data_IF_739149645847
#
_entry.id   IF_739149645847
#
_cell.length_a   1.000
_cell.length_b   1.000
_cell.length_c   1.000
_cell.angle_alpha   90.00
_cell.angle_beta   90.00
_cell.angle_gamma   90.00
#
_symmetry.space_group_name_H-M   'P 1'
#
loop_
_entity.id
_entity.type
_entity.pdbx_description
1 polymer ?
#
# COMPACT_ATOMS: atom_id res chain seq x y z
N UNK A 1 -29.21 40.81 19.00
CA UNK A 1 -29.09 39.64 19.31
C UNK A 1 -28.59 38.53 18.46
N UNK A 2 -27.44 38.21 19.36
CA UNK A 2 -26.30 37.39 18.50
C UNK A 2 -26.90 35.77 18.47
N UNK A 3 -27.10 35.87 17.32
CA UNK A 3 -27.43 33.98 16.96
C UNK A 3 -26.07 33.18 17.42
N UNK A 4 -25.94 32.44 18.74
CA UNK A 4 -25.07 31.22 18.20
C UNK A 4 -24.92 30.19 17.78
N UNK A 5 -23.50 29.66 17.53
CA UNK A 5 -23.61 28.74 16.64
C UNK A 5 -24.12 27.13 17.12
N UNK A 6 -24.67 26.71 16.52
CA UNK A 6 -25.35 25.06 16.65
C UNK A 6 -24.38 24.21 17.50
N UNK A 7 -24.38 24.32 18.64
CA UNK A 7 -23.31 22.79 18.89
C UNK A 7 -24.08 21.21 18.65
N UNK A 8 -23.83 20.78 17.76
CA UNK A 8 -24.53 19.14 17.85
C UNK A 8 -24.73 18.37 19.36
N UNK A 9 -25.85 17.96 19.64
CA UNK A 9 -25.74 17.16 21.31
C UNK A 9 -25.08 16.47 21.38
N UNK A 10 -24.42 15.67 22.63
CA UNK A 10 -23.82 14.71 22.73
C UNK A 10 -24.24 13.26 21.80
N UNK A 11 -25.30 13.51 21.93
CA UNK A 11 -26.26 12.02 21.34
C UNK A 11 -25.84 11.86 20.11
N UNK A 12 -25.92 13.19 18.96
CA UNK A 12 -25.70 13.21 17.78
C UNK A 12 -24.43 12.30 16.98
N UNK A 13 -23.09 12.93 17.90
CA UNK A 13 -22.28 12.15 18.02
C UNK A 13 -21.63 10.69 18.56
N UNK A 14 -23.02 10.55 19.38
CA UNK A 14 -22.49 9.08 19.58
C UNK A 14 -23.70 8.04 18.53
N UNK A 15 -24.29 8.32 18.05
CA UNK A 15 -24.79 7.65 16.71
C UNK A 15 -23.98 7.71 15.66
N UNK A 16 -23.14 8.33 15.24
CA UNK A 16 -22.29 8.09 13.91
C UNK A 16 -21.06 6.80 14.26
N UNK A 17 -20.58 6.53 15.71
CA UNK A 17 -20.07 5.64 15.87
C UNK A 17 -20.45 4.48 15.21
N UNK A 18 -21.54 3.79 15.03
CA UNK A 18 -22.60 2.71 14.85
C UNK A 18 -22.10 2.12 13.79
N UNK A 19 -21.82 2.67 12.86
CA UNK A 19 -21.86 2.06 11.35
C UNK A 19 -20.06 2.00 10.84
N UNK A 20 -19.36 2.34 11.75
CA UNK A 20 -17.97 1.90 11.12
C UNK A 20 -16.79 1.03 11.56
N UNK A 21 -17.33 0.17 12.39
CA UNK A 21 -16.62 -1.16 12.71
C UNK A 21 -16.66 -2.52 12.21
N UNK A 22 -17.36 -2.36 11.35
CA UNK A 22 -17.97 -4.05 10.55
C UNK A 22 -16.98 -4.46 9.36
N UNK A 23 -15.78 -5.29 9.97
CA UNK A 23 -15.72 -6.53 8.77
C UNK A 23 -13.88 -5.95 8.49
N UNK A 24 -12.96 -6.22 8.71
CA UNK A 24 -11.36 -6.51 8.64
C UNK A 24 -11.53 -8.03 8.17
N UNK A 25 -11.35 -8.83 7.70
CA UNK A 25 -11.01 -10.08 6.84
C UNK A 25 -9.84 -10.41 5.99
N UNK A 26 -9.15 -10.62 6.13
CA UNK A 26 -8.57 -10.86 5.00
C UNK A 26 -8.50 -12.68 4.60
N UNK A 27 -8.58 -12.99 2.98
CA UNK A 27 -8.86 -14.21 2.82
C UNK A 27 -7.86 -14.80 2.53
N UNK A 28 -7.08 -16.25 3.16
CA UNK A 28 -6.48 -17.30 3.13
C UNK A 28 -5.65 -17.63 1.91
N UNK A 29 -4.18 -16.90 1.69
CA UNK A 29 -3.59 -17.20 0.71
C UNK A 29 -3.76 -18.58 0.42
N UNK A 30 -4.15 -19.33 -0.87
CA UNK A 30 -4.30 -20.10 -0.77
C UNK A 30 -3.11 -21.13 -1.61
N UNK A 31 -2.42 -22.03 -0.90
CA UNK A 31 -1.31 -22.79 -1.45
C UNK A 31 -1.26 -23.31 -2.69
N UNK A 32 -0.59 -22.61 -3.79
CA UNK A 32 -0.54 -23.38 -4.95
C UNK A 32 0.64 -24.06 -5.20
N UNK A 33 0.73 -25.38 -5.24
CA UNK A 33 1.62 -26.19 -5.66
C UNK A 33 2.51 -25.75 -6.38
N UNK A 34 4.18 -25.31 -6.02
CA UNK A 34 5.21 -25.08 -7.11
C UNK A 34 5.47 -25.60 -8.21
N UNK A 35 5.52 -25.29 -9.43
CA UNK A 35 5.58 -26.02 -10.15
C UNK A 35 7.64 -25.79 -10.59
N UNK A 36 8.23 -27.17 -11.24
CA UNK A 36 9.12 -26.93 -11.17
C UNK A 36 10.36 -25.91 -11.39
N UNK A 37 11.31 -25.84 -11.32
CA UNK A 37 12.88 -25.30 -12.09
C UNK A 37 12.80 -25.07 -12.96
N UNK A 38 12.16 -24.08 -13.78
CA UNK A 38 12.60 -23.89 -15.26
C UNK A 38 13.59 -22.85 -15.50
N UNK A 39 14.80 -22.81 -16.10
CA UNK A 39 15.53 -21.86 -16.49
C UNK A 39 14.87 -20.45 -17.51
N UNK A 40 14.37 -19.77 -16.53
CA UNK A 40 13.43 -18.29 -17.20
C UNK A 40 14.45 -16.81 -16.90
N UNK A 41 15.23 -16.66 -18.11
CA UNK A 41 15.60 -15.32 -17.90
C UNK A 41 14.60 -14.07 -17.35
N UNK A 42 14.42 -13.92 -16.43
CA UNK A 42 13.41 -12.86 -15.79
C UNK A 42 13.84 -11.83 -15.85
N UNK A 43 13.57 -11.15 -16.80
CA UNK A 43 13.78 -9.90 -17.05
C UNK A 43 12.08 -9.58 -16.73
N UNK A 44 11.91 -8.49 -15.51
CA UNK A 44 10.45 -8.07 -14.76
C UNK A 44 9.50 -7.34 -15.83
N UNK A 45 10.24 -5.84 -15.86
CA UNK A 45 9.81 -5.01 -16.87
C UNK A 45 11.03 -4.34 -18.08
N UNK A 46 10.56 -3.86 -19.23
CA UNK A 46 11.42 -2.96 -20.05
C UNK A 46 11.19 -1.80 -19.85
N UNK A 47 11.99 -0.79 -20.08
CA UNK A 47 11.55 0.86 -20.63
C UNK A 47 12.12 1.14 -21.69
N UNK A 48 10.63 0.81 -23.05
CA UNK A 48 10.59 1.62 -24.21
C UNK A 48 10.62 3.14 -24.21
N UNK A 49 11.90 3.78 -25.06
CA UNK A 49 11.61 5.26 -24.92
C UNK A 49 10.36 5.60 -25.69
N UNK A 50 9.88 7.07 -25.24
CA UNK A 50 9.11 7.16 -25.75
C UNK A 50 9.22 8.90 -26.64
N UNK A 51 10.65 9.01 -26.49
CA UNK A 51 10.89 10.65 -26.89
C UNK A 51 12.33 10.00 -27.45
N UNK A 52 12.89 11.17 -28.24
CA UNK A 52 14.18 11.35 -29.18
C UNK A 52 15.29 11.44 -27.63
N UNK A 53 15.09 11.55 -26.52
CA UNK A 53 16.31 11.95 -25.45
C UNK A 53 16.26 10.43 -25.07
N UNK A 54 15.09 10.27 -24.85
CA UNK A 54 15.39 8.30 -25.02
C UNK A 54 15.70 7.78 -25.32
N UNK A 55 15.44 7.63 -26.81
CA UNK A 55 16.02 6.93 -27.58
C UNK A 55 17.64 7.71 -27.58
N UNK A 56 18.12 8.24 -27.71
CA UNK A 56 19.55 9.08 -27.69
C UNK A 56 20.25 8.44 -26.43
N UNK A 57 19.46 8.15 -24.96
CA UNK A 57 19.86 7.53 -23.93
C UNK A 57 20.30 6.02 -24.35
N UNK A 58 19.30 5.29 -24.87
CA UNK A 58 19.55 4.15 -25.27
C UNK A 58 20.82 3.62 -26.28
N UNK A 59 21.03 4.03 -27.36
CA UNK A 59 21.89 4.31 -28.28
C UNK A 59 23.37 4.76 -27.58
N UNK A 60 23.32 5.15 -26.36
CA UNK A 60 24.66 5.36 -25.94
C UNK A 60 25.68 4.09 -25.53
N UNK A 61 26.50 4.07 -26.18
CA UNK A 61 27.86 2.98 -25.96
C UNK A 61 27.48 2.98 -24.19
N UNK A 62 27.43 4.02 -23.32
CA UNK A 62 28.11 3.60 -21.68
C UNK A 62 26.35 2.79 -21.70
N UNK A 63 25.33 2.54 -21.85
CA UNK A 63 24.02 1.79 -21.76
C UNK A 63 23.59 0.62 -22.30
N UNK A 64 25.04 0.26 -23.47
CA UNK A 64 24.54 -0.70 -24.53
C UNK A 64 24.51 -2.06 -23.61
N UNK A 65 25.30 -2.10 -22.28
CA UNK A 65 24.95 -3.13 -21.40
C UNK A 65 23.71 -3.77 -21.05
N UNK A 66 22.72 -2.99 -20.89
CA UNK A 66 21.33 -2.84 -20.47
C UNK A 66 20.43 -2.75 -21.26
N UNK A 67 20.92 -2.81 -22.87
CA UNK A 67 19.98 -2.13 -23.60
C UNK A 67 19.76 -4.01 -24.12
N UNK A 68 18.97 -4.07 -24.41
CA UNK A 68 18.12 -5.07 -25.41
C UNK A 68 16.90 -5.08 -26.13
N UNK A 69 17.01 -5.33 -27.46
CA UNK A 69 16.02 -5.67 -28.22
C UNK A 69 14.68 -6.54 -28.09
N UNK A 70 13.66 -5.85 -28.42
CA UNK A 70 12.12 -6.47 -28.03
C UNK A 70 11.14 -6.23 -28.98
N UNK A 71 10.73 -7.40 -29.61
CA UNK A 71 9.79 -6.69 -30.47
C UNK A 71 10.03 -5.47 -31.83
N UNK A 72 11.10 -5.69 -31.95
CA UNK A 72 12.22 -4.96 -32.87
C UNK A 72 12.38 -2.96 -32.14
N UNK A 73 12.39 -3.14 -30.80
CA UNK A 73 12.39 -2.11 -30.25
C UNK A 73 13.47 -2.07 -29.11
N UNK A 74 14.56 -1.29 -29.24
CA UNK A 74 15.43 -1.74 -28.35
C UNK A 74 14.62 -0.59 -26.83
N UNK A 75 15.18 -1.37 -26.20
CA UNK A 75 14.63 -0.85 -24.49
C UNK A 75 15.51 -1.05 -23.40
N UNK A 76 15.18 -0.60 -22.40
CA UNK A 76 16.07 -1.02 -21.67
C UNK A 76 15.90 -2.13 -20.17
N UNK A 77 15.99 -2.87 -19.85
CA UNK A 77 15.74 -4.15 -19.24
C UNK A 77 15.36 -4.30 -18.13
N UNK A 78 15.01 -3.76 -16.79
CA UNK A 78 15.11 -3.44 -15.48
C UNK A 78 14.24 -5.38 -14.75
N UNK A 79 15.83 -5.68 -13.84
CA UNK A 79 15.82 -6.99 -13.40
C UNK A 79 16.09 -6.66 -12.01
N UNK A 80 15.51 -7.61 -11.36
CA UNK A 80 15.94 -7.88 -9.17
C UNK A 80 16.34 -9.18 -8.86
N UNK A 81 16.67 -9.87 -10.10
CA UNK A 81 17.39 -11.61 -9.82
C UNK A 81 19.24 -11.50 -9.25
N UNK A 82 19.44 -11.64 -8.24
CA UNK A 82 20.69 -11.71 -7.82
C UNK A 82 21.42 -12.83 -8.51
N UNK A 83 21.09 -13.70 -9.58
CA UNK A 83 21.41 -14.85 -10.47
C UNK A 83 22.47 -14.71 -11.64
N UNK A 84 22.36 -13.03 -12.24
CA UNK A 84 23.41 -13.27 -13.23
C UNK A 84 24.92 -12.85 -12.66
N UNK A 85 25.47 -13.19 -13.63
CA UNK A 85 27.18 -13.76 -13.14
C UNK A 85 27.69 -12.43 -13.48
N UNK A 86 27.11 -11.43 -13.76
CA UNK A 86 27.60 -9.95 -14.50
C UNK A 86 27.35 -9.34 -13.14
N UNK A 87 26.38 -9.71 -12.54
CA UNK A 87 26.28 -8.46 -11.09
C UNK A 87 25.45 -7.31 -10.93
N UNK A 88 24.77 -6.57 -12.51
CA UNK A 88 24.30 -5.60 -13.14
C UNK A 88 22.91 -5.43 -12.59
N UNK A 89 22.45 -4.72 -12.08
CA UNK A 89 20.56 -4.55 -11.93
C UNK A 89 20.74 -3.44 -11.84
N UNK A 90 20.33 -2.97 -13.09
CA UNK A 90 19.98 -1.44 -13.64
C UNK A 90 18.59 -0.86 -12.97
N UNK A 91 18.83 -0.85 -11.53
CA UNK A 91 17.70 -0.19 -10.77
C UNK A 91 17.45 0.99 -10.59
N UNK A 92 18.52 1.60 -10.64
CA UNK A 92 18.97 3.21 -10.96
C UNK A 92 19.25 4.17 -12.37
N UNK A 93 18.81 5.31 -12.64
CA UNK A 93 19.34 6.10 -13.33
C UNK A 93 19.55 7.22 -13.05
N UNK A 94 20.79 7.83 -13.58
CA UNK A 94 21.28 9.34 -13.21
C UNK A 94 23.11 9.38 -13.67
N UNK A 95 23.34 10.21 -13.52
CA UNK A 95 24.97 10.74 -13.54
C UNK A 95 25.34 9.13 -13.11
N UNK A 96 25.58 8.83 -11.88
CA UNK A 96 26.17 7.96 -10.89
C UNK A 96 25.15 6.48 -11.02
N UNK A 97 24.43 6.54 -11.84
CA UNK A 97 23.39 5.25 -11.54
C UNK A 97 23.93 4.45 -13.23
N UNK A 98 23.21 3.31 -13.32
CA UNK A 98 23.32 2.03 -13.93
C UNK A 98 23.28 2.78 -14.80
N UNK A 99 22.59 2.89 -15.54
CA UNK A 99 21.93 3.28 -16.66
C UNK A 99 22.21 5.38 -16.53
N UNK A 100 23.61 5.43 -17.45
CA UNK A 100 24.06 7.25 -16.96
C UNK A 100 23.63 8.09 -18.02
N UNK A 101 23.23 9.15 -17.16
CA UNK A 101 23.00 10.41 -18.12
C UNK A 101 23.84 11.73 -17.57
N UNK A 102 25.00 11.85 -18.68
CA UNK A 102 26.06 12.97 -18.34
C UNK A 102 25.18 14.40 -18.98
N UNK A 103 24.22 14.86 -18.02
CA UNK A 103 23.67 16.37 -17.95
C UNK A 103 23.80 16.73 -16.60
N UNK A 104 24.21 18.03 -16.72
CA UNK A 104 24.21 18.96 -15.52
C UNK A 104 22.97 19.15 -14.47
N UNK A 105 21.77 19.18 -15.12
CA UNK A 105 20.46 19.09 -14.48
C UNK A 105 20.15 17.89 -13.77
N UNK A 106 20.75 16.61 -14.40
CA UNK A 106 20.54 15.51 -13.68
C UNK A 106 21.15 15.16 -12.24
N UNK A 107 20.71 14.46 -11.22
CA UNK A 107 21.02 14.49 -9.84
C UNK A 107 21.83 13.03 -10.11
N UNK A 108 22.71 12.73 -9.58
CA UNK A 108 23.63 11.78 -8.69
C UNK A 108 22.79 10.30 -9.49
N UNK A 109 22.24 10.02 -8.74
CA UNK A 109 20.62 9.43 -8.98
C UNK A 109 19.44 9.92 -9.15
N UNK A 110 18.62 9.82 -10.43
CA UNK A 110 18.06 10.91 -10.71
C UNK A 110 16.77 9.83 -10.58
N UNK A 111 16.25 8.45 -10.75
CA UNK A 111 15.01 7.78 -10.21
C UNK A 111 15.81 6.19 -10.04
N UNK A 112 15.34 5.61 -9.34
CA UNK A 112 15.57 4.30 -8.96
C UNK A 112 14.23 3.25 -8.60
N UNK A 113 14.16 1.90 -9.54
CA UNK A 113 13.11 0.65 -8.89
C UNK A 113 14.08 0.14 -7.83
N UNK A 114 13.01 -0.26 -6.97
CA UNK A 114 13.69 -0.69 -5.93
C UNK A 114 12.26 -1.78 -5.54
N UNK A 115 12.10 -2.92 -4.64
CA UNK A 115 11.29 -3.70 -3.91
C UNK A 115 10.73 -3.42 -3.03
N UNK A 116 9.46 -3.37 -2.59
CA UNK A 116 9.70 -3.19 -1.27
C UNK A 116 9.07 -4.16 -0.30
N UNK A 117 10.04 -4.49 0.65
CA UNK A 117 10.11 -5.35 1.21
C UNK A 117 9.09 -6.14 2.01
N UNK A 118 7.95 -6.07 2.33
CA UNK A 118 6.65 -6.51 3.37
C UNK A 118 5.74 -6.81 1.96
N UNK A 119 6.14 -6.30 0.50
CA UNK A 119 4.69 -6.34 -0.06
C UNK A 119 5.11 -6.89 -1.25
N UNK A 120 6.62 -7.05 -1.74
CA UNK A 120 7.13 -7.47 -2.94
C UNK A 120 6.47 -6.43 -4.14
N UNK A 121 6.26 -5.29 -3.94
CA UNK A 121 5.87 -4.08 -5.14
C UNK A 121 7.18 -4.12 -5.15
N UNK A 122 6.66 -3.30 -6.83
CA UNK A 122 7.73 -2.65 -7.21
C UNK A 122 7.36 -1.09 -7.35
N UNK A 123 8.80 -0.39 -6.90
CA UNK A 123 8.93 0.76 -6.20
C UNK A 123 9.15 1.50 -7.28
N UNK A 124 8.87 2.60 -8.03
CA UNK A 124 9.94 4.00 -8.50
C UNK A 124 9.93 4.99 -7.50
N UNK A 125 11.50 4.88 -7.66
CA UNK A 125 11.65 6.29 -6.05
C UNK A 125 12.53 7.28 -6.48
N UNK A 126 11.89 8.55 -6.34
CA UNK A 126 12.62 9.91 -7.36
C UNK A 126 13.38 10.08 -5.94
N UNK A 127 14.93 10.08 -6.44
CA UNK A 127 15.75 10.80 -5.70
C UNK A 127 16.32 11.76 -6.51
N UNK A 128 15.54 12.89 -7.41
CA UNK A 128 15.68 13.87 -7.57
C UNK A 128 15.74 14.77 -6.36
N UNK A 129 16.63 16.00 -6.65
CA UNK A 129 16.62 16.90 -4.83
C UNK A 129 14.70 17.76 -5.19
N UNK A 130 14.72 17.94 -6.46
CA UNK A 130 13.46 18.74 -6.56
C UNK A 130 12.06 17.63 -6.94
N UNK A 131 11.89 16.41 -6.69
CA UNK A 131 11.36 15.67 -6.89
C UNK A 131 10.51 16.35 -8.49
N UNK A 132 11.29 15.68 -9.40
CA UNK A 132 10.54 16.49 -10.92
C UNK A 132 11.00 15.12 -11.70
N UNK A 133 9.95 14.09 -10.92
CA UNK A 133 9.66 12.84 -11.58
C UNK A 133 7.63 13.13 -11.90
N UNK A 134 7.56 12.48 -12.88
CA UNK A 134 6.27 12.70 -12.92
C UNK A 134 5.69 11.23 -13.98
N UNK A 135 4.56 10.54 -13.33
CA UNK A 135 4.11 9.64 -13.94
C UNK A 135 2.50 9.41 -14.13
N UNK A 136 2.33 8.91 -15.73
CA UNK A 136 1.00 9.16 -16.22
C UNK A 136 0.97 7.14 -16.21
N UNK A 137 -0.25 7.25 -15.48
CA UNK A 137 -1.30 5.95 -15.38
C UNK A 137 -2.27 5.92 -16.66
N UNK A 138 -2.93 4.75 -17.24
CA UNK A 138 -3.80 4.57 -17.96
C UNK A 138 -4.88 3.47 -16.98
N UNK A 139 -5.19 3.53 -16.33
CA UNK A 139 -6.12 2.55 -16.12
C UNK A 139 -6.45 1.15 -16.96
N UNK A 140 -7.21 0.44 -16.42
CA UNK A 140 -7.99 -0.82 -17.61
C UNK A 140 -9.16 -0.39 -17.62
N UNK A 141 -10.04 0.55 -17.00
CA UNK A 141 -11.49 1.26 -17.67
C UNK A 141 -11.09 3.01 -18.30
N UNK A 142 -9.79 2.89 -18.63
CA UNK A 142 -9.04 3.98 -19.28
C UNK A 142 -9.18 5.47 -18.37
N UNK A 143 -9.24 5.48 -17.08
CA UNK A 143 -9.32 6.30 -16.46
C UNK A 143 -7.54 6.92 -15.96
N UNK A 144 -7.18 7.77 -16.77
CA UNK A 144 -6.08 8.85 -16.38
C UNK A 144 -5.54 9.47 -15.38
N UNK A 145 -4.39 8.90 -14.78
CA UNK A 145 -3.73 9.52 -13.80
C UNK A 145 -2.49 10.10 -13.70
N UNK A 146 -2.37 11.25 -12.89
CA UNK A 146 -0.83 11.98 -12.89
C UNK A 146 -0.21 12.45 -11.48
N UNK A 147 0.62 11.45 -11.75
CA UNK A 147 1.33 11.63 -9.96
C UNK A 147 2.78 12.39 -9.88
N UNK A 148 3.07 13.22 -9.28
CA UNK A 148 3.93 14.22 -9.32
C UNK A 148 4.72 14.40 -8.02
N UNK A 149 5.40 15.02 -7.42
CA UNK A 149 5.95 15.46 -6.27
C UNK A 149 6.17 14.00 -5.17
N UNK A 150 6.19 12.64 -5.54
CA UNK A 150 6.35 11.50 -4.80
C UNK A 150 7.82 11.40 -4.61
N UNK A 151 8.27 10.90 -3.19
CA UNK A 151 9.18 10.25 -3.19
C UNK A 151 9.41 8.77 -3.32
N UNK A 152 8.19 8.30 -3.53
CA UNK A 152 8.13 7.09 -3.92
C UNK A 152 6.44 6.65 -4.32
N UNK A 153 6.77 5.35 -5.31
CA UNK A 153 5.16 5.57 -6.24
C UNK A 153 5.55 3.82 -6.65
N UNK A 154 4.31 3.21 -6.78
CA UNK A 154 4.29 1.31 -6.85
C UNK A 154 4.07 1.69 -8.69
N UNK A 155 4.36 0.92 -8.72
CA UNK A 155 4.19 0.35 -10.90
C UNK A 155 3.26 -0.42 -10.91
N UNK A 156 2.13 -0.67 -10.87
CA UNK A 156 0.93 -1.50 -10.57
C UNK A 156 1.02 -1.90 -12.26
N UNK A 157 1.42 -3.16 -12.12
CA UNK A 157 1.06 -4.19 -13.10
C UNK A 157 -0.12 -4.29 -14.00
N UNK A 158 -0.75 -3.88 -12.89
CA UNK A 158 -2.67 -4.00 -13.53
C UNK A 158 -2.93 -2.71 -14.55
N UNK A 159 -2.40 -1.84 -14.72
CA UNK A 159 -2.16 -0.56 -15.45
C UNK A 159 -2.20 -1.03 -17.01
N UNK A 160 -3.04 -0.36 -17.71
CA UNK A 160 -3.40 -0.38 -19.14
C UNK A 160 -1.57 0.09 -19.65
N UNK A 161 -1.80 1.11 -19.51
CA UNK A 161 -0.38 1.97 -19.46
C UNK A 161 0.41 2.42 -18.50
N UNK A 162 1.85 2.45 -18.21
CA UNK A 162 2.50 3.57 -17.27
C UNK A 162 3.62 4.44 -18.26
N UNK A 163 3.87 5.41 -18.31
CA UNK A 163 4.42 6.88 -18.50
C UNK A 163 5.10 7.24 -17.53
N UNK A 164 6.68 6.98 -17.42
CA UNK A 164 7.69 7.79 -16.77
C UNK A 164 8.33 8.94 -17.42
N UNK A 165 8.34 9.69 -16.94
CA UNK A 165 8.72 11.11 -17.30
C UNK A 165 9.70 11.60 -16.14
N UNK A 166 11.19 12.00 -16.75
CA UNK A 166 11.77 13.02 -15.52
C UNK A 166 13.06 13.62 -16.05
N UNK A 167 13.86 14.41 -15.67
CA UNK A 167 14.50 15.24 -16.29
C UNK A 167 14.39 16.47 -15.51
N UNK A 168 15.21 17.59 -15.72
CA UNK A 168 14.89 19.11 -16.00
C UNK A 168 14.48 20.06 -17.11
N UNK A 169 15.33 20.45 -17.59
CA UNK A 169 15.29 21.18 -19.15
C UNK A 169 14.54 20.21 -20.44
N UNK A 170 15.55 19.49 -20.25
CA UNK A 170 15.29 18.17 -20.99
C UNK A 170 14.32 16.84 -20.33
N UNK A 171 13.11 16.55 -20.68
CA UNK A 171 12.75 15.45 -20.67
C UNK A 171 13.05 14.14 -21.14
N UNK A 172 12.94 13.22 -20.49
CA UNK A 172 12.91 11.80 -20.64
C UNK A 172 12.13 10.80 -20.01
N UNK A 173 11.44 9.78 -21.73
CA UNK A 173 9.82 9.69 -21.21
C UNK A 173 10.20 7.86 -21.48
N UNK A 174 9.91 7.18 -20.86
CA UNK A 174 9.65 5.85 -21.03
C UNK A 174 8.27 4.95 -20.43
N UNK A 175 7.75 4.29 -21.39
CA UNK A 175 6.76 3.38 -21.28
C UNK A 175 7.00 2.29 -20.38
N UNK A 176 6.50 1.72 -19.16
CA UNK A 176 6.73 0.43 -19.03
C UNK A 176 5.85 -1.20 -19.30
N UNK A 177 7.32 -1.72 -19.88
CA UNK A 177 6.73 -2.93 -20.73
C UNK A 177 7.13 -4.06 -19.49
N UNK A 178 5.79 -4.23 -19.12
CA UNK A 178 5.82 -5.93 -18.46
C UNK A 178 6.38 -6.94 -19.27
N UNK A 179 7.15 -7.54 -18.61
CA UNK A 179 7.52 -8.72 -18.76
C UNK A 179 8.05 -10.16 -18.20
N UNK A 180 7.48 -10.30 -16.92
CA UNK A 180 7.40 -11.52 -15.79
C UNK A 180 5.48 -11.52 -16.29
N UNK A 181 5.48 -12.81 -15.73
CA UNK A 181 4.19 -13.34 -16.44
C UNK A 181 3.32 -13.57 -15.15
N UNK A 182 4.13 -13.38 -13.87
CA UNK A 182 3.26 -13.65 -12.59
C UNK A 182 3.87 -13.06 -11.77
N UNK A 183 3.48 -12.70 -10.68
CA UNK A 183 4.20 -11.59 -9.51
C UNK A 183 5.47 -11.73 -8.56
N UNK A 184 6.25 -11.50 -8.50
CA UNK A 184 7.49 -11.81 -7.78
C UNK A 184 7.39 -12.40 -6.32
N UNK A 185 7.84 -13.62 -6.29
CA UNK A 185 8.00 -14.46 -5.27
C UNK A 185 8.49 -13.91 -4.21
N UNK A 186 8.03 -13.60 -2.82
CA UNK A 186 9.00 -12.63 -1.88
C UNK A 186 9.69 -13.50 -1.23
N UNK A 187 9.04 -14.88 -0.65
CA UNK A 187 10.16 -15.65 -0.07
C UNK A 187 11.70 -16.54 -1.00
N UNK A 188 11.16 -16.78 -2.19
CA UNK A 188 12.21 -17.31 -3.11
C UNK A 188 13.18 -16.04 -3.07
N UNK A 189 12.75 -14.73 -3.13
CA UNK A 189 13.39 -13.73 -3.37
C UNK A 189 14.03 -13.50 -1.63
N UNK A 190 13.83 -13.59 -0.93
CA UNK A 190 14.17 -13.42 0.33
C UNK A 190 15.28 -14.37 1.06
N UNK A 191 15.14 -15.66 0.59
CA UNK A 191 16.16 -16.49 0.79
C UNK A 191 17.64 -16.54 -0.33
N UNK A 192 17.63 -15.58 -1.46
CA UNK A 192 18.39 -15.04 -1.98
C UNK A 192 19.02 -13.92 -1.78
N UNK A 193 18.69 -12.47 -0.71
CA UNK A 193 19.09 -11.39 0.05
C UNK A 193 19.79 -11.91 0.58
N UNK A 194 19.89 -12.92 2.14
CA UNK A 194 20.47 -13.11 2.42
C UNK A 194 22.01 -13.67 2.17
N UNK A 195 21.65 -14.21 1.23
CA UNK A 195 22.95 -14.57 0.09
C UNK A 195 23.87 -13.55 -0.58
N UNK A 196 23.52 -12.17 -0.60
CA UNK A 196 24.02 -11.09 -1.63
C UNK A 196 24.33 -10.18 -0.64
N UNK A 197 23.91 -9.88 0.73
CA UNK A 197 24.00 -8.88 1.21
C UNK A 197 23.72 -7.38 0.98
N UNK A 198 23.03 -7.66 0.04
CA UNK A 198 22.45 -6.14 -0.54
C UNK A 198 21.18 -5.92 0.14
N UNK A 199 21.01 -4.59 0.61
CA UNK A 199 19.60 -4.06 1.40
C UNK A 199 19.19 -2.89 0.60
N UNK A 200 18.41 -3.23 -0.03
CA UNK A 200 17.90 -2.54 -1.09
C UNK A 200 16.48 -1.73 -1.39
N UNK A 201 16.00 -2.32 -0.24
CA UNK A 201 14.96 -2.29 -0.09
C UNK A 201 14.06 -1.32 1.16
N UNK A 202 12.95 -0.27 0.61
CA UNK A 202 12.52 1.19 1.04
C UNK A 202 12.01 0.05 2.67
N UNK A 203 12.78 -0.02 3.98
CA UNK A 203 12.25 -0.36 5.09
C UNK A 203 11.29 0.43 5.20
N UNK A 204 9.65 -0.10 5.74
CA UNK A 204 8.55 0.25 6.09
C UNK A 204 8.89 1.43 7.21
N UNK A 205 8.27 2.58 6.31
CA UNK A 205 7.80 3.69 7.55
C UNK A 205 6.58 3.31 7.65
N UNK A 206 6.26 2.92 9.20
CA UNK A 206 4.96 2.98 9.44
C UNK A 206 4.05 3.92 9.23
N UNK A 207 2.96 3.65 7.89
CA UNK A 207 2.41 4.33 7.54
C UNK A 207 2.81 5.96 8.17
N UNK A 208 3.37 6.71 7.64
CA UNK A 208 4.07 8.10 9.19
C UNK A 208 3.01 9.19 9.04
N UNK A 209 2.45 8.70 9.82
CA UNK A 209 1.65 9.84 10.03
C UNK A 209 0.46 10.68 8.81
N UNK A 210 -0.77 10.68 9.26
CA UNK A 210 -1.73 11.94 8.89
C UNK A 210 -0.56 12.54 7.62
N UNK A 211 -0.97 12.39 6.33
CA UNK A 211 -0.61 13.45 5.35
C UNK A 211 -1.05 15.05 6.16
N UNK A 212 -0.27 15.64 6.49
CA UNK A 212 -0.53 17.17 6.35
C UNK A 212 -1.35 17.73 4.98
N UNK A 213 -2.59 18.30 5.77
CA UNK A 213 -3.03 18.72 4.25
C UNK A 213 -1.86 20.31 3.39
N UNK A 214 -1.52 19.30 2.13
CA UNK A 214 -0.90 20.25 1.08
C UNK A 214 -0.43 19.50 0.05
N UNK A 215 -1.33 17.83 -0.06
CA UNK A 215 -0.60 17.38 -1.45
C UNK A 215 -1.96 17.75 -1.99
N UNK A 216 -1.78 18.88 -3.18
CA UNK A 216 -2.92 18.71 -4.52
C UNK A 216 -2.48 17.83 -5.43
N UNK A 217 -3.31 16.91 -5.14
CA UNK A 217 -3.80 15.96 -6.57
C UNK A 217 -5.67 15.63 -6.91
N UNK A 218 -5.94 14.16 -7.47
CA UNK A 218 -7.25 14.22 -7.59
C UNK A 218 -7.59 13.54 -6.78
N UNK A 219 -8.55 13.96 -5.86
CA UNK A 219 -9.52 13.03 -5.15
C UNK A 219 -9.79 11.90 -5.75
N UNK A 220 -9.80 10.52 -5.18
CA UNK A 220 -10.73 9.07 -5.38
C UNK A 220 -9.85 7.97 -5.89
N UNK A 221 -10.22 7.26 -5.12
CA UNK A 221 -10.03 5.74 -5.12
C UNK A 221 -8.32 5.17 -5.76
N UNK A 222 -7.53 5.79 -6.41
CA UNK A 222 -6.51 5.73 -6.94
C UNK A 222 -5.00 5.75 -6.42
N UNK A 223 -4.97 6.73 -5.33
CA UNK A 223 -3.75 6.10 -4.40
C UNK A 223 -3.94 4.60 -3.60
N UNK A 224 -5.01 4.19 -3.53
CA UNK A 224 -5.28 3.02 -3.06
C UNK A 224 -5.89 1.63 -3.52
N UNK A 225 -4.12 0.94 -4.49
CA UNK A 225 -4.69 -0.05 -5.16
C UNK A 225 -5.63 -1.07 -4.50
N UNK A 226 -6.94 -1.26 -4.98
CA UNK A 226 -7.65 -2.70 -4.67
C UNK A 226 -6.91 -4.08 -4.97
N UNK A 227 -7.06 -4.34 -4.11
CA UNK A 227 -6.61 -5.96 -4.20
C UNK A 227 -7.22 -7.06 -4.22
N UNK A 228 -7.90 -7.19 -2.70
CA UNK A 228 -8.65 -8.65 -2.50
C UNK A 228 -9.96 -8.07 -1.58
N UNK A 229 -11.31 -8.34 -2.18
CA UNK A 229 -12.64 -8.28 -0.98
C UNK A 229 -11.93 -8.95 0.20
N UNK A 230 -12.12 -8.07 1.09
CA UNK A 230 -12.30 -8.96 2.53
C UNK A 230 -13.40 -9.11 3.23
N UNK A 231 -14.52 -8.06 2.96
CA UNK A 231 -15.89 -8.54 3.76
C UNK A 231 -16.95 -7.92 2.73
N UNK A 232 -18.08 -7.92 2.94
CA UNK A 232 -19.18 -7.52 2.56
C UNK A 232 -20.05 -7.80 3.81
N UNK A 233 -20.79 -6.53 3.65
CA UNK A 233 -21.58 -6.53 4.81
C UNK A 233 -23.32 -5.65 3.91
N UNK A 234 -24.02 -6.68 3.71
CA UNK A 234 -25.03 -5.96 2.54
C UNK A 234 -26.25 -5.05 2.96
N UNK A 235 -26.46 -5.52 4.58
CA UNK A 235 -27.50 -4.82 5.38
C UNK A 235 -26.96 -3.40 5.72
N UNK A 236 -25.46 -2.88 5.72
CA UNK A 236 -24.90 -1.55 5.70
C UNK A 236 -24.58 -1.16 4.33
N UNK A 237 -24.21 -1.51 3.23
CA UNK A 237 -23.56 -1.71 2.02
C UNK A 237 -21.94 -1.24 2.23
N UNK A 238 -21.40 -2.00 2.94
CA UNK A 238 -19.98 -1.72 3.47
C UNK A 238 -19.52 -2.91 2.38
N UNK A 239 -18.53 -2.46 1.97
CA UNK A 239 -17.63 -3.12 1.33
C UNK A 239 -16.04 -3.08 2.34
N UNK A 240 -15.15 -4.18 2.51
CA UNK A 240 -13.90 -4.09 3.01
C UNK A 240 -12.83 -4.45 1.96
N UNK A 241 -11.93 -3.90 1.96
CA UNK A 241 -10.89 -4.13 0.64
C UNK A 241 -9.29 -3.89 1.16
N UNK A 242 -8.70 -5.04 1.25
CA UNK A 242 -7.09 -5.14 1.43
C UNK A 242 -6.74 -4.12 -0.21
N UNK A 243 -6.10 -3.01 0.47
CA UNK A 243 -5.32 -2.08 -1.04
C UNK A 243 -3.72 -2.18 -0.57
N UNK A 244 -2.68 -1.82 -1.77
CA UNK A 244 -1.56 -0.98 -1.49
C UNK A 244 -1.74 0.43 -1.58
N UNK A 245 -1.66 1.30 -0.34
CA UNK A 245 -1.24 2.61 -0.91
C UNK A 245 -0.06 2.72 -1.85
N UNK A 246 -0.22 3.46 -2.69
CA UNK A 246 0.37 3.18 -4.09
C UNK A 246 1.75 4.48 -3.58
N UNK A 247 1.98 5.23 -2.93
CA UNK A 247 3.01 6.57 -2.36
C UNK A 247 3.75 5.78 -1.83
N UNK A 248 3.10 4.85 -0.44
CA UNK A 248 4.29 3.99 0.20
C UNK A 248 4.25 2.66 0.07
N UNK A 249 3.62 1.59 -0.95
CA UNK A 249 3.47 0.55 -1.34
C UNK A 249 3.48 -0.18 0.57
N UNK A 250 2.66 0.15 1.19
CA UNK A 250 2.00 -0.24 2.32
C UNK A 250 0.80 -0.84 1.69
N UNK A 251 0.70 -2.09 2.73
CA UNK A 251 -1.15 -2.92 2.76
C UNK A 251 -2.04 -2.06 3.72
N UNK A 252 -2.67 -1.62 3.27
CA UNK A 252 -3.99 -0.71 3.95
C UNK A 252 -5.31 -1.84 3.82
N UNK A 253 -6.41 -1.09 4.83
CA UNK A 253 -7.81 -1.94 5.06
C UNK A 253 -8.48 -0.81 4.34
N UNK A 254 -9.29 -0.64 3.18
CA UNK A 254 -10.29 0.51 3.18
C UNK A 254 -11.48 0.10 3.37
N UNK A 255 -12.31 0.49 3.90
CA UNK A 255 -13.64 0.68 4.18
C UNK A 255 -14.88 1.51 3.64
N UNK A 256 -15.25 0.95 2.36
CA UNK A 256 -16.20 1.79 1.37
C UNK A 256 -17.52 1.62 2.27
N UNK A 257 -17.73 2.38 2.15
CA UNK A 257 -19.65 2.90 2.53
C UNK A 257 -20.01 3.53 1.80
N UNK A 258 -21.63 3.47 1.46
CA UNK A 258 -22.48 3.65 0.63
C UNK A 258 -23.86 4.40 1.31
N UNK A 259 -24.15 5.82 1.08
CA UNK A 259 -25.15 5.68 1.57
C UNK A 259 -26.23 5.36 1.40
N UNK A 260 -27.26 4.70 2.18
CA UNK A 260 -28.46 4.50 2.21
C UNK A 260 -29.72 5.77 2.16
N UNK A 261 -29.09 6.58 2.23
CA UNK A 261 -29.81 8.19 2.31
C UNK A 261 -28.77 9.11 2.09
N UNK A 262 -29.16 9.68 1.16
CA UNK A 262 -28.15 10.80 0.03
C UNK A 262 -27.84 11.78 2.02
N UNK A 263 -26.67 11.98 2.13
CA UNK A 263 -25.74 13.35 2.82
C UNK A 263 -25.75 12.65 3.97
N UNK A 264 -26.33 11.47 4.69
CA UNK A 264 -26.32 10.90 6.12
C UNK A 264 -24.58 10.65 6.38
N UNK A 265 -24.28 9.70 5.29
CA UNK A 265 -22.67 8.85 5.52
C UNK A 265 -21.72 9.94 5.33
N UNK A 266 -22.21 10.99 4.92
CA UNK A 266 -21.20 12.34 4.97
C UNK A 266 -21.07 12.78 6.28
N UNK A 267 -21.99 12.75 6.84
CA UNK A 267 -21.86 13.21 8.22
C UNK A 267 -21.36 12.19 9.16
N UNK A 268 -21.62 11.20 9.29
CA UNK A 268 -20.97 9.57 9.57
C UNK A 268 -19.45 9.99 9.24
N UNK A 269 -18.65 10.39 8.17
CA UNK A 269 -17.74 10.64 7.50
C UNK A 269 -16.70 11.42 8.18
N UNK A 270 -17.84 12.82 8.39
CA UNK A 270 -16.62 13.76 9.06
C UNK A 270 -16.46 13.62 10.68
N UNK A 271 -17.81 13.14 11.63
CA UNK A 271 -17.50 12.62 12.50
C UNK A 271 -16.40 11.56 13.03
N UNK A 272 -16.10 10.59 11.85
CA UNK A 272 -14.79 9.46 11.70
C UNK A 272 -14.03 10.15 11.79
N UNK A 273 -13.88 11.55 10.82
CA UNK A 273 -12.37 11.84 10.61
C UNK A 273 -12.28 12.78 11.98
N UNK A 274 -12.69 13.72 12.93
CA UNK A 274 -12.57 14.14 13.63
C UNK A 274 -12.42 12.90 14.92
N UNK A 275 -12.93 11.80 14.88
CA UNK A 275 -12.55 10.82 16.27
C UNK A 275 -11.15 10.16 15.52
N UNK A 276 -10.79 9.88 14.21
CA UNK A 276 -9.25 9.17 13.77
C UNK A 276 -8.71 9.73 14.31
N UNK A 277 -8.97 11.65 14.51
CA UNK A 277 -7.60 12.35 14.41
C UNK A 277 -7.37 12.67 16.63
N UNK A 278 -8.07 12.03 17.01
CA UNK A 278 -7.77 12.09 18.31
C UNK A 278 -7.98 11.04 19.32
N UNK A 279 -7.21 9.64 18.49
CA UNK A 279 -7.29 8.82 18.90
C UNK A 279 -5.57 8.11 18.38
N UNK A 280 -5.46 7.78 19.84
CA UNK A 280 -3.51 7.15 19.46
C UNK A 280 -3.53 6.58 20.59
N UNK A 281 -3.52 4.84 20.25
CA UNK A 281 -3.29 3.88 21.39
C UNK A 281 -2.60 2.45 20.70
N UNK A 282 -1.76 1.91 21.43
CA UNK A 282 -1.24 0.62 20.51
C UNK A 282 -2.58 -0.53 20.34
N UNK A 283 -3.62 -0.32 21.66
CA UNK A 283 -4.87 -1.64 21.16
C UNK A 283 -5.93 -0.75 20.47
N UNK A 284 -5.99 0.35 19.85
CA UNK A 284 -6.56 0.79 19.12
C UNK A 284 -6.09 0.79 17.73
N UNK A 285 -7.29 0.15 16.41
CA UNK A 285 -6.83 0.56 15.43
C UNK A 285 -6.55 2.00 14.71
N UNK A 286 -5.53 1.87 14.54
CA UNK A 286 -4.79 2.97 13.79
C UNK A 286 -5.99 3.32 12.48
N UNK A 287 -6.29 4.78 12.30
CA UNK A 287 -6.92 5.01 11.07
C UNK A 287 -6.24 6.14 10.32
N UNK A 288 -5.95 5.75 9.46
CA UNK A 288 -4.96 6.48 8.27
C UNK A 288 -5.74 8.01 7.58
N UNK A 289 -6.85 8.10 7.19
CA UNK A 289 -7.49 8.68 6.32
C UNK A 289 -8.79 8.36 6.17
N UNK A 290 -9.43 9.56 6.36
CA UNK A 290 -11.39 9.29 5.61
C UNK A 290 -11.44 10.56 4.58
N UNK A 291 -11.54 9.65 3.25
CA UNK A 291 -12.18 10.51 2.13
C UNK A 291 -14.11 10.17 2.10
N UNK A 292 -14.70 11.63 2.04
CA UNK A 292 -16.04 11.73 1.17
C UNK A 292 -15.98 12.09 0.13
N UNK A 293 -16.97 11.59 -0.37
CA UNK A 293 -17.18 11.21 -1.55
C UNK A 293 -19.03 11.78 -1.91
N UNK A 294 -19.46 12.02 -2.84
CA UNK A 294 -20.95 12.23 -3.01
C UNK A 294 -22.14 11.83 -2.59
N UNK A 295 -21.87 9.97 -2.60
CA UNK A 295 -22.85 9.48 -2.04
C UNK A 295 -21.90 7.98 -1.15
N UNK A 296 -21.08 8.36 -0.61
CA UNK A 296 -20.35 7.88 0.04
C UNK A 296 -19.03 8.09 0.72
N UNK A 297 -18.45 6.96 1.84
CA UNK A 297 -16.98 7.79 2.18
C UNK A 297 -16.01 6.26 2.37
N UNK A 298 -14.62 6.43 2.05
CA UNK A 298 -13.88 5.41 3.04
C UNK A 298 -12.95 6.26 3.97
N UNK A 299 -12.84 4.89 4.31
CA UNK A 299 -11.85 4.79 5.74
C UNK A 299 -11.00 3.98 5.30
N UNK A 300 -9.96 4.71 5.28
CA UNK A 300 -8.66 3.95 4.87
C UNK A 300 -7.91 3.62 6.64
N UNK A 301 -7.70 2.90 6.80
CA UNK A 301 -6.83 2.04 7.99
C UNK A 301 -5.94 1.20 7.90
N UNK A 302 -5.15 0.92 8.71
CA UNK A 302 -4.34 -0.09 9.56
C UNK A 302 -5.13 -1.82 8.90
N UNK A 303 -3.99 -2.56 8.27
CA UNK A 303 -4.61 -4.11 7.77
C UNK A 303 -4.31 -5.10 9.00
N UNK A 304 -5.21 -5.61 9.53
CA UNK A 304 -5.09 -6.82 10.18
C UNK A 304 -5.15 -8.11 9.68
N UNK A 305 -4.33 -9.04 10.55
CA UNK A 305 -4.68 -10.66 9.69
C UNK A 305 -6.09 -11.08 10.02
N UNK A 306 -6.38 -10.58 10.88
CA UNK A 306 -8.23 -10.88 10.95
C UNK A 306 -8.98 -10.67 12.32
N UNK A 307 -10.05 -11.04 12.76
CA UNK A 307 -10.47 -11.07 13.75
C UNK A 307 -10.67 -12.04 15.02
N UNK A 308 -10.98 -11.66 15.73
CA UNK A 308 -11.05 -12.65 17.21
C UNK A 308 -12.25 -13.92 16.50
N UNK A 309 -13.64 -13.66 16.04
CA UNK A 309 -14.34 -14.54 16.08
C UNK A 309 -14.00 -15.59 15.21
N UNK A 310 -13.36 -14.98 13.57
CA UNK A 310 -12.25 -15.95 12.99
C UNK A 310 -11.71 -17.10 13.52
N UNK A 311 -10.85 -15.88 14.44
CA UNK A 311 -9.34 -17.02 15.20
C UNK A 311 -10.04 -18.11 16.18
N UNK A 312 -10.72 -17.86 16.95
CA UNK A 312 -11.33 -18.89 17.57
C UNK A 312 -11.73 -20.22 16.50
N UNK A 313 -12.48 -19.83 15.81
CA UNK A 313 -12.17 -21.11 14.79
C UNK A 313 -11.26 -22.33 14.18
N UNK A 314 -10.42 -21.43 13.73
CA UNK A 314 -8.69 -22.21 13.65
C UNK A 314 -8.79 -23.48 14.25
N UNK A 315 -7.84 -24.18 13.64
CA UNK A 315 -7.42 -25.37 14.26
C UNK A 315 -6.93 -25.23 15.40
N UNK A 316 -5.68 -24.48 15.27
CA UNK A 316 -5.25 -23.82 16.68
C UNK A 316 -5.45 -23.50 17.77
N UNK A 317 -7.15 -23.07 17.75
CA UNK A 317 -8.18 -23.14 18.77
C UNK A 317 -9.04 -23.91 18.87
N UNK A 318 -9.19 -24.71 18.43
CA UNK A 318 -10.18 -25.97 18.38
C UNK A 318 -9.37 -27.58 19.25
N UNK A 319 -8.38 -27.52 19.40
CA UNK A 319 -7.63 -28.44 20.03
C UNK A 319 -7.62 -28.45 21.42
N UNK A 320 -8.21 -29.62 22.06
CA UNK A 320 -7.89 -29.75 23.64
C UNK A 320 -7.07 -29.87 24.49
N UNK A 321 -6.15 -29.99 23.93
CA UNK A 321 -4.34 -30.18 24.40
C UNK A 321 -3.96 -28.74 24.98
N UNK A 322 -4.30 -27.62 23.66
CA UNK A 322 -3.95 -26.20 24.06
C UNK A 322 -5.23 -25.65 24.93
N UNK A 323 -6.19 -25.57 25.38
CA UNK A 323 -7.38 -24.80 26.13
C UNK A 323 -6.85 -24.44 27.71
N UNK A 324 -6.16 -25.02 28.31
CA UNK A 324 -5.57 -24.56 29.15
C UNK A 324 -4.17 -23.56 29.12
N UNK A 325 -3.25 -23.70 28.32
CA UNK A 325 -2.48 -22.91 27.69
C UNK A 325 -2.95 -21.65 27.22
N UNK A 326 -3.91 -21.76 26.12
CA UNK A 326 -4.83 -20.86 25.62
C UNK A 326 -5.03 -19.51 26.50
N UNK A 327 -5.50 -19.57 27.77
CA UNK A 327 -6.14 -18.98 28.81
C UNK A 327 -5.34 -18.10 29.54
N UNK A 328 -3.65 -18.54 28.99
CA UNK A 328 -2.54 -17.75 29.89
C UNK A 328 -1.91 -17.16 28.58
N UNK A 329 -1.78 -17.93 27.78
CA UNK A 329 -0.96 -17.37 26.26
C UNK A 329 -2.21 -16.63 25.47
N UNK A 330 -3.38 -16.50 25.59
CA UNK A 330 -4.58 -16.11 24.85
C UNK A 330 -5.22 -15.05 25.30
N UNK A 331 -5.74 -15.80 26.23
CA UNK A 331 -7.35 -15.17 27.01
C UNK A 331 -6.91 -14.17 27.93
N UNK A 332 -6.12 -14.13 28.68
CA UNK A 332 -5.03 -12.95 29.45
C UNK A 332 -4.91 -11.89 28.52
N UNK A 333 -4.02 -12.38 27.38
CA UNK A 333 -3.37 -11.03 27.06
C UNK A 333 -4.59 -10.89 26.33
N UNK A 334 -5.45 -11.04 25.67
CA UNK A 334 -6.51 -10.60 25.21
C UNK A 334 -7.34 -9.48 25.74
N UNK A 335 -7.83 -10.13 26.73
CA UNK A 335 -8.53 -9.41 27.86
C UNK A 335 -7.96 -7.94 28.49
N UNK A 336 -6.75 -8.10 28.77
CA UNK A 336 -5.83 -7.27 29.14
C UNK A 336 -5.80 -6.07 28.27
N UNK A 337 -5.49 -6.68 27.25
CA UNK A 337 -5.13 -5.68 25.96
C UNK A 337 -6.74 -4.88 25.97
N UNK A 338 -7.56 -5.77 25.76
CA UNK A 338 -8.93 -5.06 25.51
C UNK A 338 -9.19 -3.87 26.52
N UNK A 339 -8.88 -4.64 27.91
CA UNK A 339 -8.95 -3.30 28.70
C UNK A 339 -8.34 -2.42 29.10
N UNK A 340 -7.22 -2.57 28.41
CA UNK A 340 -6.04 -0.94 28.21
C UNK A 340 -7.11 -0.03 26.61
N UNK A 341 -7.32 -0.50 25.79
CA UNK A 341 -8.33 0.20 24.94
C UNK A 341 -9.52 0.79 25.30
N UNK A 342 -10.06 0.04 26.43
CA UNK A 342 -11.11 0.60 27.07
C UNK A 342 -11.23 1.62 27.80
N UNK A 343 -9.76 1.73 28.45
CA UNK A 343 -9.73 2.59 29.94
C UNK A 343 -9.60 3.77 28.84
N UNK A 344 -8.59 3.48 27.78
CA UNK A 344 -8.36 4.94 27.07
C UNK A 344 -9.38 5.38 26.57
N UNK A 345 -10.56 4.31 25.88
CA UNK A 345 -11.08 5.33 25.51
C UNK A 345 -12.54 5.50 26.46
N UNK A 346 -12.70 5.36 27.21
CA UNK A 346 -13.15 6.09 28.82
C UNK A 346 -12.21 7.53 28.92
N UNK A 347 -11.31 7.02 29.42
CA UNK A 347 -10.55 8.69 29.13
C UNK A 347 -10.40 9.67 28.50
N UNK A 348 -10.81 9.31 27.32
CA UNK A 348 -11.02 9.54 25.97
C UNK A 348 -12.28 10.66 26.17
N UNK A 349 -13.54 10.12 26.96
CA UNK A 349 -14.60 10.38 27.18
C UNK A 349 -15.66 9.53 25.77
N UNK A 350 -14.96 8.34 25.21
CA UNK A 350 -15.71 7.44 24.28
C UNK A 350 -16.40 6.68 24.70
N UNK A 351 -17.36 6.28 24.30
CA UNK A 351 -17.78 4.61 24.69
C UNK A 351 -18.10 4.09 22.97
N UNK A 352 -17.23 2.83 23.14
CA UNK A 352 -17.42 1.98 22.09
C UNK A 352 -18.55 1.31 21.51
N UNK A 353 -19.34 1.01 22.68
CA UNK A 353 -20.62 0.74 21.92
C UNK A 353 -21.10 -1.18 21.80
N UNK A 354 -19.73 -1.45 21.02
CA UNK A 354 -19.57 -2.31 20.00
C UNK A 354 -18.93 -3.65 20.54
N UNK A 355 -18.45 -3.83 21.66
CA UNK A 355 -17.27 -4.64 22.27
C UNK A 355 -18.11 -6.42 21.80
N UNK A 356 -17.57 -7.23 20.53
CA UNK A 356 -17.07 -8.16 20.75
C UNK A 356 -16.74 -8.93 19.83
N UNK A 357 -16.96 -10.22 19.74
CA UNK A 357 -15.41 -10.66 19.17
C UNK A 357 -14.88 -10.55 17.36
N UNK A 358 -15.90 -10.09 17.08
CA UNK A 358 -16.00 -9.47 14.91
C UNK A 358 -15.16 -8.40 15.02
N UNK A 359 -15.22 -7.42 15.77
CA UNK A 359 -14.77 -5.81 16.47
C UNK A 359 -13.41 -6.01 17.12
N UNK A 360 -12.85 -7.14 17.28
CA UNK A 360 -11.33 -7.14 17.96
C UNK A 360 -10.70 -8.17 17.15
N UNK A 361 -9.69 -7.16 16.32
CA UNK A 361 -8.69 -7.56 15.44
C UNK A 361 -7.65 -8.17 15.84
N UNK A 362 -6.85 -8.98 15.23
CA UNK A 362 -5.20 -9.48 15.48
C UNK A 362 -4.01 -8.95 14.57
N UNK A 363 -3.12 -9.03 14.83
CA UNK A 363 -1.79 -9.04 13.99
C UNK A 363 -1.10 -10.26 14.30
N UNK A 364 -0.72 -11.11 13.32
CA UNK A 364 0.75 -11.85 14.30
C UNK A 364 2.02 -11.21 14.04
N UNK A 365 2.78 -10.82 15.32
CA UNK A 365 4.10 -10.27 15.59
C UNK A 365 5.01 -10.73 16.02
N UNK A 366 5.86 -11.58 15.35
CA UNK A 366 7.42 -12.12 15.51
C UNK A 366 6.06 -13.83 16.37
N UNK A 367 5.65 -14.21 15.49
CA UNK A 367 4.76 -15.54 15.96
C UNK A 367 3.91 -15.47 17.46
N UNK A 368 3.90 -14.42 17.88
CA UNK A 368 2.60 -13.43 18.91
C UNK A 368 1.71 -13.33 18.53
N UNK A 369 0.31 -12.74 18.77
CA UNK A 369 -0.68 -12.11 18.85
C UNK A 369 -0.49 -10.95 19.09
N UNK A 370 -1.09 -10.02 18.95
CA UNK A 370 -1.08 -8.58 18.75
C UNK A 370 -2.74 -8.35 18.91
N UNK A 371 -3.77 -7.59 19.54
CA UNK A 371 -4.76 -7.50 19.74
C UNK A 371 -5.23 -5.75 19.42
#
# INVERSE_FOLDING_TARGET
>A
SQKQPFQPTKVEATQKLRLLLTHALAPRTAIMSSPRATTVSSVVFSLKPCNRHAQNLISDLANQSFVRSHDGCDMIDVDFIPDRCDGLYPAAIGKKGHIKIDRNFIAKIQVSFELHKETGEIMLVDRSPSQNCYVYYVQSDHEILDFYKFGALVLNPAAHEIVITFGGSIKYEFEVKWRMRDWIDLEAWKSLETRTGQVQTLRSLPPTKRVEEGVEGPLHELRFLLQTKIACNFCTRTTIHKCIDLRTGHCVAVKHVVDLIKGRYREEGEACKKITTDLSHPHIIEFFQVEILPDSFNLVMELQDGDLSGLVCTREFREPQQLFTDADTVGRPILLQMLKALDYLAFKDIIHRDVKPHNILYRRINGAYHY
#
